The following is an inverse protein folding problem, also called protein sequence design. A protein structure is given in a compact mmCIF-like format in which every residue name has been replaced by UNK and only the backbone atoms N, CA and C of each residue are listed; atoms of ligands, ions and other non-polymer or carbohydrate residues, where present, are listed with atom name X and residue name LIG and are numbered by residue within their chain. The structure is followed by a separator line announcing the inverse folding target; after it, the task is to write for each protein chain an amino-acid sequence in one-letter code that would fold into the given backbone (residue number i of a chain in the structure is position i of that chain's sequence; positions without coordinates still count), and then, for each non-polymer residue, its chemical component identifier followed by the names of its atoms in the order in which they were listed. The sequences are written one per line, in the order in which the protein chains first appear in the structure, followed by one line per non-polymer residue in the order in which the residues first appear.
data_IF_661873780059
#
_entry.id   IF_661873780059
#
_cell.length_a   1.000
_cell.length_b   1.000
_cell.length_c   1.000
_cell.angle_alpha   90.00
_cell.angle_beta   90.00
_cell.angle_gamma   90.00
#
_symmetry.space_group_name_H-M   'P 1'
#
loop_
_entity.id
_entity.type
_entity.pdbx_description
1 polymer ?
#
# COMPACT_ATOMS: atom_id res chain seq x y z
N UNK A 1 22.05 4.79 19.45
CA UNK A 1 20.79 5.06 18.35
C UNK A 1 20.45 6.28 18.22
N UNK A 2 19.65 7.10 17.24
CA UNK A 2 18.89 7.93 17.34
C UNK A 2 17.32 8.01 18.08
N UNK A 3 16.74 8.91 18.09
CA UNK A 3 15.41 8.51 18.57
C UNK A 3 14.53 8.29 16.84
N UNK A 4 13.21 8.01 17.12
CA UNK A 4 12.86 7.44 16.53
C UNK A 4 11.99 8.89 15.17
N UNK A 5 12.29 7.98 14.13
CA UNK A 5 11.66 8.45 13.15
C UNK A 5 9.57 9.09 13.65
N UNK A 6 9.13 9.83 12.59
CA UNK A 6 7.74 9.70 12.31
C UNK A 6 7.12 8.41 12.14
N UNK A 7 5.95 8.06 11.82
CA UNK A 7 5.18 7.08 11.42
C UNK A 7 5.12 6.95 10.39
N UNK A 8 5.34 6.06 9.33
CA UNK A 8 5.10 5.80 7.82
C UNK A 8 3.29 6.20 8.10
N UNK A 9 2.36 6.50 6.75
CA UNK A 9 1.49 6.58 6.53
C UNK A 9 0.87 5.16 6.43
N UNK A 10 -0.33 4.63 6.44
CA UNK A 10 -0.63 3.06 6.64
C UNK A 10 -0.25 2.79 5.25
N UNK A 11 0.03 1.43 5.66
CA UNK A 11 0.66 0.26 4.20
C UNK A 11 -0.93 0.34 3.33
N UNK A 12 -2.11 0.84 4.14
CA UNK A 12 -3.75 0.11 3.45
C UNK A 12 -3.80 1.39 3.61
N UNK A 13 -5.12 1.52 2.12
CA UNK A 13 -6.24 3.36 1.89
C UNK A 13 -7.18 2.64 2.27
N UNK A 14 -7.37 1.54 2.56
CA UNK A 14 -8.56 0.97 3.87
C UNK A 14 -8.29 -0.34 4.54
N UNK A 15 -9.73 -0.47 5.65
CA UNK A 15 -8.89 -1.38 6.20
C UNK A 15 -7.98 -1.57 7.08
N UNK A 16 -7.43 -2.90 7.65
CA UNK A 16 -6.68 -3.16 8.01
C UNK A 16 -5.22 -2.79 7.51
N UNK A 17 -4.13 -2.52 8.06
CA UNK A 17 -2.73 -2.15 7.28
C UNK A 17 -1.88 -2.02 8.21
N UNK A 18 -0.33 -2.15 8.01
CA UNK A 18 0.85 -1.55 9.12
C UNK A 18 1.51 -0.25 8.61
N UNK A 19 1.94 0.20 9.85
CA UNK A 19 2.67 1.46 9.52
C UNK A 19 3.63 1.11 10.02
N UNK A 20 5.21 2.15 9.67
CA UNK A 20 6.89 1.55 9.93
C UNK A 20 7.49 2.97 10.67
N UNK A 21 7.81 3.05 11.34
CA UNK A 21 8.91 4.06 11.65
C UNK A 21 10.57 3.29 11.73
N UNK A 22 11.84 4.05 11.57
CA UNK A 22 13.04 3.57 11.62
C UNK A 22 13.77 4.62 12.33
N UNK A 23 15.21 4.28 12.79
CA UNK A 23 15.74 4.61 14.02
C UNK A 23 17.35 4.59 13.47
N UNK A 24 18.35 5.44 13.24
CA UNK A 24 19.81 5.22 12.80
C UNK A 24 20.50 4.74 14.00
N UNK A 25 21.25 4.08 14.08
CA UNK A 25 22.37 3.38 14.15
C UNK A 25 23.54 4.42 14.30
N UNK A 26 23.99 4.89 15.85
CA UNK A 26 24.82 5.43 15.96
C UNK A 26 26.01 5.47 16.72
N UNK A 27 26.32 4.26 15.92
CA UNK A 27 27.90 3.33 15.91
C UNK A 27 29.07 3.54 15.24
N UNK A 28 30.45 3.52 15.47
CA UNK A 28 31.22 3.44 14.28
C UNK A 28 31.10 2.18 13.63
N UNK A 29 31.42 2.29 12.59
CA UNK A 29 31.42 1.05 11.39
C UNK A 29 31.91 -0.42 11.53
N UNK A 30 33.21 -0.28 12.39
CA UNK A 30 33.55 -1.58 13.15
C UNK A 30 32.82 -2.38 14.21
N UNK A 31 31.66 -1.63 15.05
CA UNK A 31 30.45 -2.44 16.02
C UNK A 31 29.28 -1.94 15.27
N UNK A 32 29.20 -1.64 13.68
CA UNK A 32 27.57 -1.44 13.29
C UNK A 32 26.89 -3.23 13.23
N UNK A 33 27.76 -4.03 13.21
CA UNK A 33 27.21 -4.90 13.12
C UNK A 33 26.69 -6.32 14.54
N UNK A 34 27.68 -5.72 15.18
CA UNK A 34 27.37 -6.08 16.37
C UNK A 34 26.24 -5.35 17.32
N UNK A 35 25.83 -4.28 17.11
CA UNK A 35 25.43 -3.41 17.70
C UNK A 35 23.82 -3.84 17.10
N UNK A 36 23.65 -3.57 15.81
CA UNK A 36 22.63 -4.04 15.06
C UNK A 36 21.45 -4.61 15.18
N UNK A 37 22.82 -6.42 15.37
CA UNK A 37 21.91 -7.45 16.01
C UNK A 37 21.05 -7.33 17.32
N UNK A 38 21.42 -6.28 18.41
CA UNK A 38 20.82 -6.32 19.53
C UNK A 38 19.86 -5.35 20.33
N UNK A 39 19.73 -4.16 18.57
CA UNK A 39 19.01 -3.17 18.56
C UNK A 39 17.59 -2.86 17.75
N UNK A 40 17.03 -3.20 18.18
CA UNK A 40 15.67 -2.67 17.08
C UNK A 40 15.83 -1.44 15.96
N UNK A 41 15.78 -1.27 14.87
CA UNK A 41 16.35 -0.60 13.57
C UNK A 41 15.02 0.22 13.07
N UNK A 42 14.15 -1.23 13.02
CA UNK A 42 12.67 -0.93 12.61
C UNK A 42 11.61 -1.52 13.38
N UNK A 43 10.48 -0.52 13.22
CA UNK A 43 9.71 -0.61 14.49
C UNK A 43 8.23 -1.12 13.20
N UNK A 44 7.45 -1.70 13.66
CA UNK A 44 6.14 -1.89 12.63
C UNK A 44 4.88 -1.93 13.77
N UNK A 45 3.84 -1.19 13.25
CA UNK A 45 1.87 -1.53 13.99
C UNK A 45 1.54 -1.31 13.49
N UNK A 46 0.18 -2.26 13.44
CA UNK A 46 -0.91 -2.24 12.66
C UNK A 46 -1.70 -1.08 12.69
N UNK A 47 -2.37 -0.66 11.65
CA UNK A 47 -3.06 0.39 11.55
C UNK A 47 -4.20 0.16 10.91
N UNK A 48 -5.23 0.69 11.75
CA UNK A 48 -6.90 0.75 10.48
C UNK A 48 -7.45 2.34 10.06
N UNK A 49 -7.49 1.99 8.43
CA UNK A 49 -7.79 3.59 7.72
C UNK A 49 -8.98 2.97 7.35
N UNK A 50 -10.13 3.69 7.56
CA UNK A 50 -11.79 3.39 7.61
C UNK A 50 -11.90 1.79 7.74
N UNK A 51 -13.01 1.43 8.48
CA UNK A 51 -13.29 0.38 8.95
C UNK A 51 -13.74 -1.20 7.73
N UNK A 52 -14.15 -0.27 7.02
CA UNK A 52 -15.02 -0.69 5.53
C UNK A 52 -14.22 -0.48 4.39
N UNK A 53 -14.09 -1.49 3.44
CA UNK A 53 -12.81 -1.30 2.03
C UNK A 53 -14.20 -1.25 1.06
N UNK A 54 -15.41 -1.06 1.28
CA UNK A 54 -16.81 -0.76 0.18
C UNK A 54 -16.11 0.64 0.07
N UNK A 55 -15.55 0.78 -1.41
CA UNK A 55 -15.63 2.08 -1.80
C UNK A 55 -17.15 2.68 -2.29
N UNK A 56 -17.47 3.13 -1.32
CA UNK A 56 -19.05 3.55 -1.34
C UNK A 56 -19.15 4.84 -2.62
N UNK A 57 -20.15 4.85 -3.13
CA UNK A 57 -20.46 5.73 -4.05
C UNK A 57 -19.80 6.99 -3.98
N UNK A 58 -20.25 7.64 -2.98
CA UNK A 58 -19.75 8.91 -2.30
C UNK A 58 -18.07 9.29 -2.22
N UNK A 59 -17.50 8.36 -1.52
CA UNK A 59 -16.24 8.19 -1.90
C UNK A 59 -15.04 8.08 -2.72
N UNK A 60 -15.31 7.44 -4.07
CA UNK A 60 -15.21 6.91 -5.16
C UNK A 60 -15.56 8.30 -6.11
N UNK A 61 -16.63 9.28 -5.62
CA UNK A 61 -17.16 10.43 -6.24
C UNK A 61 -15.89 11.45 -6.04
N UNK A 62 -15.53 11.38 -4.59
CA UNK A 62 -14.43 11.73 -4.35
C UNK A 62 -13.04 11.66 -4.53
N UNK A 63 -12.80 10.78 -4.45
CA UNK A 63 -11.62 10.59 -5.06
C UNK A 63 -11.26 10.36 -6.00
N UNK A 64 -12.12 9.61 -7.24
CA UNK A 64 -11.73 9.81 -8.75
C UNK A 64 -12.11 10.68 -9.00
N UNK A 65 -12.31 12.12 -8.59
CA UNK A 65 -12.52 13.64 -9.23
C UNK A 65 -11.18 14.09 -8.93
N UNK A 66 -10.54 13.59 -7.84
CA UNK A 66 -8.93 14.49 -7.61
C UNK A 66 -8.18 14.60 -9.06
N UNK A 67 -6.85 15.26 -9.11
CA UNK A 67 -6.19 15.25 -10.10
C UNK A 67 -4.94 14.51 -9.32
N UNK A 68 -4.60 13.72 -10.25
CA UNK A 68 -2.93 12.92 -9.93
C UNK A 68 -2.21 13.72 -9.30
N UNK A 69 -1.75 13.68 -7.80
CA UNK A 69 -0.88 14.53 -6.93
C UNK A 69 0.80 13.47 -7.19
N UNK A 70 1.59 14.16 -7.65
CA UNK A 70 2.89 13.52 -7.33
C UNK A 70 3.52 13.42 -5.86
N UNK A 71 2.97 14.19 -5.33
CA UNK A 71 3.60 14.76 -4.00
C UNK A 71 4.98 15.18 -3.68
N UNK A 72 5.35 15.82 -2.91
CA UNK A 72 6.50 16.54 -2.93
C UNK A 72 8.15 15.53 -2.76
N UNK A 73 7.89 14.17 -2.68
CA UNK A 73 9.12 13.34 -2.66
C UNK A 73 9.67 13.29 -4.14
N UNK A 74 10.91 12.82 -4.27
CA UNK A 74 11.91 12.66 -5.35
C UNK A 74 11.87 11.49 -6.22
N UNK A 75 11.05 10.53 -5.26
CA UNK A 75 11.29 9.25 -5.89
C UNK A 75 10.57 8.64 -7.20
N UNK A 76 10.37 7.82 -7.76
CA UNK A 76 9.37 7.85 -9.42
C UNK A 76 8.63 6.38 -8.98
N UNK A 77 7.60 6.44 -8.53
CA UNK A 77 6.96 4.93 -8.56
C UNK A 77 5.89 5.24 -9.46
N UNK A 78 5.50 4.07 -10.15
CA UNK A 78 4.42 4.17 -11.69
C UNK A 78 3.33 3.77 -11.04
N UNK A 79 2.48 4.50 -11.09
CA UNK A 79 1.33 4.19 -10.30
C UNK A 79 0.00 5.00 -11.26
N UNK A 80 -1.36 4.47 -10.91
CA UNK A 80 -2.78 4.74 -11.39
C UNK A 80 -3.43 6.36 -11.49
N UNK A 81 -3.84 7.05 -11.88
CA UNK A 81 -5.21 7.91 -11.68
C UNK A 81 -6.10 7.98 -12.43
N UNK A 82 -7.66 8.32 -12.03
CA UNK A 82 -8.68 8.08 -13.02
C UNK A 82 -8.96 9.82 -13.54
N UNK A 83 -8.27 9.72 -14.74
CA UNK A 83 -9.00 11.15 -15.67
C UNK A 83 -10.46 11.28 -15.94
N UNK A 84 -11.09 12.36 -15.27
CA UNK A 84 -12.25 12.42 -15.00
C UNK A 84 -12.62 12.81 -16.76
N UNK A 85 -11.80 13.66 -17.17
CA UNK A 85 -11.63 14.19 -18.55
C UNK A 85 -12.05 13.43 -19.32
N UNK A 86 -11.07 12.61 -19.86
CA UNK A 86 -10.86 11.30 -20.29
C UNK A 86 -11.15 9.93 -20.29
N UNK A 87 -12.07 9.88 -19.15
CA UNK A 87 -12.76 8.81 -18.70
C UNK A 87 -12.22 7.38 -18.42
N UNK A 88 -11.09 7.21 -17.77
CA UNK A 88 -9.81 6.77 -18.37
C UNK A 88 -9.07 6.64 -16.76
N UNK A 89 -8.39 6.11 -16.45
CA UNK A 89 -7.29 5.46 -15.66
C UNK A 89 -5.85 6.05 -16.66
N UNK A 90 -5.31 6.99 -15.85
CA UNK A 90 -3.97 7.04 -16.99
C UNK A 90 -2.72 7.10 -15.68
N UNK A 91 -1.44 6.26 -16.57
CA UNK A 91 -0.17 6.35 -15.48
C UNK A 91 0.56 7.67 -15.34
N UNK A 92 0.97 7.62 -13.98
CA UNK A 92 1.97 8.79 -13.71
C UNK A 92 2.90 8.40 -12.82
N UNK A 93 3.74 9.66 -12.56
CA UNK A 93 4.81 9.22 -11.61
C UNK A 93 4.46 9.71 -10.00
N UNK A 94 4.41 8.98 -9.21
CA UNK A 94 4.01 9.24 -7.77
C UNK A 94 5.82 9.50 -7.10
N UNK A 95 5.88 10.57 -6.24
CA UNK A 95 6.98 11.02 -5.73
C UNK A 95 7.40 9.58 -4.33
N UNK A 96 6.31 9.14 -4.13
CA UNK A 96 7.32 8.07 -2.92
C UNK A 96 6.30 8.54 -1.80
N UNK A 97 5.32 10.14 -1.10
CA UNK A 97 5.29 10.35 -0.40
C UNK A 97 4.39 11.72 -0.43
N UNK A 98 3.59 11.69 0.51
CA UNK A 98 2.15 12.68 0.35
C UNK A 98 1.64 12.77 -1.14
N UNK A 99 0.89 13.16 -1.34
CA UNK A 99 -0.16 13.14 -2.47
C UNK A 99 -1.52 12.96 -2.04
N UNK A 100 -2.45 12.20 -2.74
CA UNK A 100 -3.74 12.29 -2.63
C UNK A 100 -4.41 11.02 -3.31
N UNK A 101 -5.70 10.84 -2.82
CA UNK A 101 -6.06 9.02 -2.92
C UNK A 101 -6.36 8.52 -4.45
N UNK A 102 -6.03 9.63 -5.13
CA UNK A 102 -6.81 9.22 -6.88
C UNK A 102 -5.28 8.33 -7.42
N UNK A 103 -4.65 7.36 -6.36
CA UNK A 103 -3.39 7.19 -6.86
C UNK A 103 -3.55 5.51 -6.57
N UNK A 104 -3.42 4.54 -7.73
CA UNK A 104 -3.69 3.07 -7.80
C UNK A 104 -2.33 2.14 -7.94
N UNK A 105 -2.37 1.01 -7.42
CA UNK A 105 -0.86 0.55 -7.96
C UNK A 105 -1.26 0.18 -9.43
N UNK A 106 -2.13 -1.05 -9.90
CA UNK A 106 -2.89 -1.22 -10.92
C UNK A 106 -3.91 -0.30 -12.03
N UNK A 107 -3.59 -0.45 -13.36
CA UNK A 107 -4.94 0.35 -13.81
C UNK A 107 -6.11 -0.68 -13.26
N UNK A 108 -6.16 -2.06 -13.08
CA UNK A 108 -7.36 -2.69 -12.92
C UNK A 108 -8.16 -1.96 -11.29
N UNK A 109 -7.44 -1.66 -10.50
CA UNK A 109 -7.51 -1.34 -9.03
C UNK A 109 -8.29 0.49 -9.49
N UNK A 110 -7.64 1.05 -10.07
CA UNK A 110 -8.12 2.29 -10.54
C UNK A 110 -9.84 2.29 -11.33
N UNK A 111 -9.92 1.49 -12.23
CA UNK A 111 -10.77 1.14 -13.02
C UNK A 111 -11.81 0.53 -12.69
N UNK A 112 -11.71 -0.33 -11.49
CA UNK A 112 -12.95 -0.98 -10.76
C UNK A 112 -13.17 0.07 -9.73
N UNK A 113 -12.22 1.00 -9.05
CA UNK A 113 -12.50 1.87 -8.10
C UNK A 113 -13.70 3.00 -8.72
N UNK A 114 -13.33 3.50 -9.99
CA UNK A 114 -13.84 4.58 -10.27
C UNK A 114 -14.79 4.20 -11.45
N UNK A 115 -14.95 3.10 -11.89
CA UNK A 115 -16.02 2.68 -12.89
C UNK A 115 -17.60 3.44 -12.83
N UNK A 116 -17.66 3.73 -11.28
CA UNK A 116 -19.09 4.21 -10.50
C UNK A 116 -18.84 5.57 -11.08
N UNK A 117 -17.89 6.20 -11.27
CA UNK A 117 -17.94 7.34 -11.65
C UNK A 117 -17.85 7.87 -12.82
N UNK A 118 -17.33 6.83 -13.49
CA UNK A 118 -17.44 7.00 -15.02
C UNK A 118 -19.02 6.52 -15.43
N UNK A 119 -19.59 5.54 -15.11
CA UNK A 119 -20.91 5.59 -15.30
C UNK A 119 -21.90 6.92 -14.98
N UNK A 120 -21.62 7.54 -13.39
CA UNK A 120 -22.41 8.42 -13.38
C UNK A 120 -22.10 9.64 -14.14
N UNK A 121 -21.08 9.73 -14.64
CA UNK A 121 -20.30 10.87 -15.94
C UNK A 121 -20.86 10.77 -17.23
N UNK A 122 -21.01 9.70 -17.74
CA UNK A 122 -21.80 9.02 -18.80
C UNK A 122 -23.63 9.22 -18.89
N UNK A 123 -24.21 9.40 -18.00
CA UNK A 123 -25.06 9.32 -17.89
C UNK A 123 -25.61 8.16 -18.24
N UNK A 124 -24.94 6.95 -18.35
CA UNK A 124 -25.46 5.14 -18.41
C UNK A 124 -26.02 5.05 -17.01
N UNK A 125 -27.08 4.21 -17.09
CA UNK A 125 -27.60 4.37 -15.93
C UNK A 125 -26.84 3.27 -15.21
N UNK A 126 -26.07 3.09 -13.84
CA UNK A 126 -26.01 2.06 -13.08
C UNK A 126 -26.76 1.18 -12.93
N UNK A 127 -27.00 0.17 -14.22
CA UNK A 127 -27.33 -1.12 -14.25
C UNK A 127 -26.50 -1.62 -13.05
N UNK A 128 -26.74 -1.66 -11.59
CA UNK A 128 -26.54 -2.78 -10.61
C UNK A 128 -26.93 -3.13 -11.44
N UNK A 129 -26.40 -4.20 -12.59
CA UNK A 129 -26.80 -5.62 -12.85
C UNK A 129 -25.71 -6.46 -11.34
N UNK A 130 -26.43 -7.37 -10.99
CA UNK A 130 -25.40 -7.91 -9.56
C UNK A 130 -24.62 -8.50 -10.81
N UNK A 131 -23.02 -8.40 -10.25
CA UNK A 131 -22.10 -9.34 -10.80
C UNK A 131 -22.77 -10.16 -10.89
N UNK A 132 -23.32 -10.89 -11.59
CA UNK A 132 -23.20 -13.00 -12.06
C UNK A 132 -22.89 -13.24 -13.43
N UNK A 133 -22.14 -12.19 -13.77
CA UNK A 133 -20.26 -12.69 -14.09
C UNK A 133 -19.98 -13.38 -12.93
N UNK A 134 -19.35 -14.27 -12.75
CA UNK A 134 -18.22 -14.97 -11.81
C UNK A 134 -17.53 -13.76 -11.51
N UNK A 135 -17.34 -13.32 -10.34
CA UNK A 135 -16.62 -12.52 -9.64
C UNK A 135 -15.54 -13.35 -9.65
N UNK A 136 -14.53 -12.55 -10.25
CA UNK A 136 -13.26 -13.12 -10.72
C UNK A 136 -12.45 -13.32 -9.37
N UNK A 137 -12.55 -14.61 -8.59
CA UNK A 137 -12.47 -14.97 -7.33
C UNK A 137 -10.61 -13.88 -7.41
N UNK A 138 -10.60 -13.34 -6.09
CA UNK A 138 -9.23 -12.70 -6.27
C UNK A 138 -7.70 -13.49 -6.28
N UNK A 139 -7.57 -12.98 -7.44
CA UNK A 139 -6.35 -13.30 -7.72
C UNK A 139 -5.13 -13.67 -7.04
N UNK A 140 -5.57 -15.35 -6.24
CA UNK A 140 -4.60 -15.23 -4.75
C UNK A 140 -2.75 -15.56 -5.89
N UNK A 141 -2.19 -14.51 -5.46
CA UNK A 141 -1.16 -14.30 -6.12
C UNK A 141 -0.35 -15.83 -6.06
N UNK A 142 0.34 -16.26 -6.75
CA UNK A 142 1.25 -17.70 -6.82
C UNK A 142 2.01 -16.76 -6.23
N UNK A 143 2.86 -17.58 -5.38
CA UNK A 143 3.72 -17.28 -4.28
C UNK A 143 4.92 -18.43 -4.45
N UNK A 144 6.32 -17.99 -4.40
CA UNK A 144 7.37 -19.06 -3.89
C UNK A 144 6.68 -19.77 -2.84
N UNK A 145 7.50 -21.12 -2.77
CA UNK A 145 7.71 -21.86 -1.36
C UNK A 145 8.31 -20.53 -0.58
N UNK A 146 7.44 -20.49 0.67
CA UNK A 146 8.67 -19.89 1.87
C UNK A 146 10.01 -19.98 1.64
N UNK A 147 10.66 -19.38 2.45
CA UNK A 147 12.12 -19.85 2.31
C UNK A 147 12.22 -20.86 3.87
N UNK A 148 13.14 -21.21 4.17
CA UNK A 148 13.36 -21.84 5.56
C UNK A 148 13.14 -20.70 6.43
N UNK A 149 12.91 -20.67 7.62
CA UNK A 149 12.94 -20.26 8.81
C UNK A 149 14.24 -19.49 9.36
N UNK A 150 14.47 -18.53 9.28
CA UNK A 150 15.87 -17.98 10.13
C UNK A 150 15.94 -18.12 11.41
N UNK A 151 17.28 -18.82 11.93
CA UNK A 151 17.73 -19.12 13.13
C UNK A 151 16.79 -17.77 14.18
N UNK A 152 16.66 -18.55 15.28
CA UNK A 152 15.49 -17.29 16.54
C UNK A 152 16.76 -16.49 16.40
N UNK A 153 16.20 -15.13 16.68
CA UNK A 153 16.60 -13.59 16.48
C UNK A 153 17.32 -14.09 18.12
N UNK A 154 17.01 -14.57 19.32
CA UNK A 154 18.07 -14.83 20.80
C UNK A 154 18.07 -16.35 20.63
N UNK A 155 19.15 -16.17 21.73
CA UNK A 155 19.92 -17.61 21.97
C UNK A 155 19.00 -17.97 23.59
N UNK A 156 18.38 -17.07 24.25
CA UNK A 156 17.56 -17.18 25.45
C UNK A 156 16.06 -16.32 25.37
N UNK A 157 15.22 -17.03 25.90
CA UNK A 157 13.85 -15.89 25.68
C UNK A 157 13.17 -15.99 24.99
N UNK A 158 12.03 -14.66 24.51
CA UNK A 158 11.03 -14.95 23.87
C UNK A 158 11.82 -14.08 22.42
N UNK A 159 12.24 -14.78 21.38
CA UNK A 159 12.60 -14.55 20.28
C UNK A 159 12.04 -14.58 18.60
N UNK A 160 12.41 -13.26 17.68
CA UNK A 160 11.22 -14.24 16.78
C UNK A 160 12.51 -14.71 15.13
N UNK A 161 11.75 -15.34 14.32
CA UNK A 161 11.67 -15.63 13.43
C UNK A 161 11.26 -15.34 12.10
N UNK A 162 11.95 -14.63 11.10
CA UNK A 162 11.58 -14.52 9.90
C UNK A 162 11.87 -15.95 8.95
N UNK A 163 11.24 -15.05 7.73
CA UNK A 163 11.03 -16.44 6.61
C UNK A 163 10.62 -15.27 5.39
N UNK A 164 10.89 -15.44 3.94
CA UNK A 164 10.35 -14.55 3.00
C UNK A 164 9.87 -15.41 1.90
N UNK A 165 9.22 -14.76 0.99
CA UNK A 165 8.80 -15.64 -0.57
C UNK A 165 8.63 -14.43 -1.10
N UNK A 166 8.68 -14.74 -2.81
CA UNK A 166 8.53 -14.30 -3.77
C UNK A 166 6.88 -14.17 -4.21
N UNK A 167 6.46 -12.86 -5.05
CA UNK A 167 5.54 -13.33 -5.93
C UNK A 167 5.84 -13.91 -7.36
N UNK A 168 5.47 -14.90 -7.39
CA UNK A 168 5.65 -15.49 -9.01
C UNK A 168 4.76 -14.33 -9.90
#
# INVERSE_FOLDING_TARGET
VTDWSDWSPCSASCGKGVKIRTRLLMVEPHRQQECSSRVELLQQRTCVVQSDCTFDMATAKVVCMEEADVGPCRGYFQRWAFDAKRLTCISFGYGGCRGNRNNFLTFEECTNTCSVVKAALTGQPTIIEPVSGPARPPVDCMVSEWSPWTPCSVTCGSGRVTSFRMIK
#
